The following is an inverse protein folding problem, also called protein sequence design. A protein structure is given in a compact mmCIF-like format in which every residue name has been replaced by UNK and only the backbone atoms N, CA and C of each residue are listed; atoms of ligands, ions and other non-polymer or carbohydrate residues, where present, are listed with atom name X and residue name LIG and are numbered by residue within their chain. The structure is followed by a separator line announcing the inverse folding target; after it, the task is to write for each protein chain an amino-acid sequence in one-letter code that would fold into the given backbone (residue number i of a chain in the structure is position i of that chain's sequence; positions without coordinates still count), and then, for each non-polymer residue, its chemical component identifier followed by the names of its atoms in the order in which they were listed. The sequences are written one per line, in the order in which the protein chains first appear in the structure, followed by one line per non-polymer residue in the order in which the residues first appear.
data_IF_575912366842
#
_entry.id   IF_575912366842
#
_cell.length_a   1.000
_cell.length_b   1.000
_cell.length_c   1.000
_cell.angle_alpha   90.00
_cell.angle_beta   90.00
_cell.angle_gamma   90.00
#
_symmetry.space_group_name_H-M   'P 1'
#
loop_
_entity.id
_entity.type
_entity.pdbx_description
1 polymer ?
#
# COMPACT_ATOMS: atom_id res chain seq x y z
N UNK A 1 14.40 15.32 22.65
CA UNK A 1 16.19 15.29 22.59
C UNK A 1 16.66 16.08 21.41
N UNK A 2 17.62 17.16 22.15
CA UNK A 2 18.21 18.44 21.74
C UNK A 2 19.04 17.50 20.45
N UNK A 3 19.02 15.93 19.86
CA UNK A 3 19.98 15.40 18.51
C UNK A 3 19.27 15.35 17.83
N UNK A 4 17.61 15.00 18.41
CA UNK A 4 16.84 15.11 17.20
C UNK A 4 15.89 16.09 16.22
N UNK A 5 16.29 15.75 15.15
CA UNK A 5 15.48 17.18 14.08
C UNK A 5 14.02 16.90 13.90
N UNK A 6 13.28 17.78 14.67
CA UNK A 6 11.58 17.05 14.50
C UNK A 6 10.77 17.44 13.36
N UNK A 7 11.87 17.72 12.32
CA UNK A 7 11.43 18.24 11.13
C UNK A 7 11.19 17.04 9.99
N UNK A 8 12.37 16.03 10.47
CA UNK A 8 12.68 15.27 9.75
C UNK A 8 12.85 13.37 10.64
N UNK A 9 11.33 13.53 10.97
CA UNK A 9 10.93 12.01 11.77
C UNK A 9 9.53 11.40 11.38
N UNK A 10 10.13 10.20 10.73
CA UNK A 10 8.70 9.81 10.26
C UNK A 10 7.64 8.35 11.16
N UNK A 11 6.33 8.12 11.04
CA UNK A 11 6.23 7.14 11.41
C UNK A 11 5.94 5.86 10.74
N UNK A 12 6.33 4.84 11.68
CA UNK A 12 5.98 3.31 10.77
C UNK A 12 5.53 2.48 12.05
N UNK A 13 5.32 1.40 11.32
CA UNK A 13 4.70 0.04 12.20
C UNK A 13 4.24 -1.28 11.12
N UNK A 14 4.52 -2.54 11.54
CA UNK A 14 3.95 -3.59 10.98
C UNK A 14 3.01 -4.15 11.39
N UNK A 15 1.93 -4.41 11.36
CA UNK A 15 0.64 -5.56 11.40
C UNK A 15 0.07 -4.42 12.27
N UNK A 16 -0.37 -5.19 13.41
CA UNK A 16 -1.12 -3.90 14.45
C UNK A 16 -0.60 -2.28 14.52
N UNK A 17 0.72 -2.43 14.32
CA UNK A 17 1.81 -1.07 14.25
C UNK A 17 1.51 -0.49 12.84
N UNK A 18 1.29 -1.08 12.03
CA UNK A 18 0.90 -0.48 10.43
C UNK A 18 -0.49 0.23 10.57
N UNK A 19 -1.50 -0.59 11.08
CA UNK A 19 -2.96 -0.22 11.67
C UNK A 19 -2.69 1.20 12.63
N UNK A 20 -1.99 1.14 13.79
CA UNK A 20 -1.64 2.46 15.02
C UNK A 20 -0.81 3.47 13.99
N UNK A 21 -0.09 2.84 12.74
CA UNK A 21 0.78 3.74 11.93
C UNK A 21 -0.65 4.91 11.24
N UNK A 22 -1.41 4.12 10.87
CA UNK A 22 -2.61 5.00 10.06
C UNK A 22 -3.00 6.27 11.08
N UNK A 23 -3.79 5.39 12.42
CA UNK A 23 -3.90 6.07 12.88
C UNK A 23 -3.63 7.20 13.48
N UNK A 24 -2.15 7.53 13.88
CA UNK A 24 -1.34 8.43 14.47
C UNK A 24 -1.21 9.44 13.28
N UNK A 25 -0.99 9.08 11.79
CA UNK A 25 -1.08 10.18 10.70
C UNK A 25 -1.80 10.78 10.95
N UNK A 26 -2.79 10.25 11.20
CA UNK A 26 -4.38 10.66 10.70
C UNK A 26 -4.84 11.92 12.21
N UNK A 27 -3.56 12.09 13.02
CA UNK A 27 -3.94 12.31 14.26
C UNK A 27 -2.53 13.38 14.82
N UNK A 28 -1.81 13.08 14.19
CA UNK A 28 -0.47 14.15 14.69
C UNK A 28 0.30 14.24 13.26
N UNK A 29 0.15 15.59 12.74
CA UNK A 29 0.59 16.08 11.40
C UNK A 29 2.17 16.41 11.10
N UNK A 30 3.00 16.56 12.99
CA UNK A 30 4.47 16.35 12.53
C UNK A 30 5.10 15.61 12.14
N UNK A 31 4.90 14.80 11.46
CA UNK A 31 5.88 13.22 11.15
C UNK A 31 6.19 14.32 9.28
N UNK A 32 6.98 13.64 8.83
CA UNK A 32 7.71 13.90 7.54
C UNK A 32 6.97 12.77 6.92
N UNK A 33 6.67 11.70 7.09
CA UNK A 33 5.90 10.60 5.87
C UNK A 33 5.76 9.44 7.12
N UNK A 34 4.46 8.27 6.87
CA UNK A 34 4.36 7.40 7.65
C UNK A 34 4.24 6.40 6.54
N UNK A 35 4.79 5.29 7.04
CA UNK A 35 4.73 3.62 6.46
C UNK A 35 4.22 2.68 6.77
N UNK A 36 3.11 2.69 7.12
CA UNK A 36 2.04 1.27 6.88
C UNK A 36 2.46 0.40 6.78
N UNK A 37 2.87 -1.08 6.79
CA UNK A 37 3.28 -2.37 6.53
C UNK A 37 2.76 -3.26 7.39
N UNK A 38 1.44 -4.24 6.52
CA UNK A 38 0.25 -4.64 6.89
C UNK A 38 -0.63 -4.62 8.02
N UNK A 39 -0.63 -2.88 7.46
CA UNK A 39 -1.94 -2.41 8.56
C UNK A 39 -2.63 -1.21 7.60
N UNK A 40 -4.24 -1.16 7.66
CA UNK A 40 -5.08 -0.38 6.91
C UNK A 40 -6.34 -0.46 7.49
N UNK A 41 -6.91 0.58 7.00
CA UNK A 41 -8.25 0.68 7.95
C UNK A 41 -9.61 -0.19 6.68
N UNK A 42 -10.99 -0.12 7.02
CA UNK A 42 -11.92 -0.90 6.78
C UNK A 42 -12.15 -2.43 6.84
N UNK A 43 -11.85 -2.49 8.38
CA UNK A 43 -11.49 -3.65 9.14
C UNK A 43 -13.05 -4.48 8.82
N UNK A 44 -14.05 -4.01 9.32
CA UNK A 44 -15.25 -4.28 8.74
C UNK A 44 -15.88 -4.59 7.65
N UNK A 45 -15.21 -4.55 6.64
CA UNK A 45 -15.72 -4.69 5.28
C UNK A 45 -15.03 -6.36 4.43
N UNK A 46 -13.82 -6.25 5.22
CA UNK A 46 -12.99 -7.51 5.19
C UNK A 46 -11.58 -7.03 5.86
N UNK A 47 -11.76 -8.20 6.67
CA UNK A 47 -10.59 -8.18 7.39
C UNK A 47 -9.95 -10.07 8.29
N UNK A 48 -9.28 -10.24 9.11
CA UNK A 48 -9.35 -10.94 9.90
C UNK A 48 -9.95 -10.98 10.93
N UNK A 49 -10.79 -9.93 11.71
CA UNK A 49 -11.57 -9.83 12.78
C UNK A 49 -12.67 -9.45 12.28
N UNK A 50 -13.31 -10.54 11.13
CA UNK A 50 -14.92 -9.82 11.06
C UNK A 50 -15.29 -10.78 12.06
N UNK A 51 -15.33 -11.87 12.28
CA UNK A 51 -15.81 -12.84 13.47
C UNK A 51 -15.77 -12.13 15.07
N UNK A 52 -14.64 -11.71 15.09
CA UNK A 52 -14.65 -11.19 16.25
C UNK A 52 -15.43 -9.87 16.31
N UNK A 53 -15.87 -8.99 15.27
CA UNK A 53 -16.75 -7.95 15.18
C UNK A 53 -18.57 -8.69 15.35
N UNK A 54 -19.01 -9.80 14.67
CA UNK A 54 -19.80 -10.40 14.54
C UNK A 54 -20.08 -11.15 16.16
N UNK A 55 -18.86 -11.07 17.28
CA UNK A 55 -19.48 -11.71 18.42
C UNK A 55 -19.62 -10.70 19.66
N UNK A 56 -18.83 -9.00 19.07
CA UNK A 56 -19.27 -8.22 19.76
C UNK A 56 -20.78 -7.64 19.63
N UNK A 57 -21.64 -8.12 18.41
CA UNK A 57 -22.67 -7.71 18.30
C UNK A 57 -22.84 -6.32 17.43
N UNK A 58 -23.93 -5.82 16.64
CA UNK A 58 -24.04 -5.48 16.00
C UNK A 58 -23.53 -3.24 16.19
N UNK A 59 -24.14 -3.10 17.49
CA UNK A 59 -24.00 -1.96 18.07
C UNK A 59 -22.54 -1.76 18.41
N UNK A 60 -22.24 -2.20 18.99
CA UNK A 60 -20.67 -2.59 19.87
C UNK A 60 -19.94 -2.62 18.57
N UNK A 61 -19.61 -3.49 17.46
CA UNK A 61 -18.77 -3.55 16.50
C UNK A 61 -18.83 -2.25 15.76
N UNK A 62 -20.34 -1.67 15.33
CA UNK A 62 -19.70 -0.23 15.23
C UNK A 62 -19.38 1.10 16.22
N UNK A 63 -19.89 0.65 17.51
CA UNK A 63 -18.87 1.82 18.07
C UNK A 63 -17.21 1.81 17.57
N UNK A 64 -17.05 0.76 17.81
CA UNK A 64 -15.44 -0.07 17.62
C UNK A 64 -14.57 0.89 16.68
N UNK A 65 -15.47 0.71 15.49
CA UNK A 65 -15.13 0.63 14.40
C UNK A 65 -15.20 2.14 13.89
N UNK A 66 -15.91 3.21 14.48
CA UNK A 66 -16.24 4.62 14.25
C UNK A 66 -14.99 5.21 15.10
N UNK A 67 -14.65 4.48 15.78
CA UNK A 67 -13.42 5.30 16.86
C UNK A 67 -12.29 4.76 16.63
N UNK A 68 -12.21 3.81 15.97
CA UNK A 68 -10.86 3.04 15.88
C UNK A 68 -10.02 2.41 14.55
N UNK A 69 -11.21 2.28 13.93
CA UNK A 69 -10.63 1.77 12.40
C UNK A 69 -9.88 3.26 11.52
N UNK A 70 -8.95 2.71 11.44
CA UNK A 70 -7.62 3.82 10.51
C UNK A 70 -8.64 4.59 9.60
N UNK A 71 -9.92 4.12 9.18
CA UNK A 71 -10.29 5.10 7.84
C UNK A 71 -11.00 6.44 8.28
N UNK A 72 -11.41 6.29 9.54
CA UNK A 72 -11.62 7.71 9.81
C UNK A 72 -10.74 8.52 10.42
N UNK A 73 -9.40 8.04 10.22
CA UNK A 73 -8.15 8.76 10.23
C UNK A 73 -7.61 9.18 9.18
N UNK A 74 -7.48 8.47 8.46
CA UNK A 74 -6.61 8.10 6.83
C UNK A 74 -6.69 9.80 6.13
N UNK A 75 -8.39 10.28 5.93
CA UNK A 75 -8.47 11.14 5.57
C UNK A 75 -8.19 12.53 6.19
N UNK A 76 -7.67 12.43 7.49
CA UNK A 76 -6.34 13.69 8.07
C UNK A 76 -5.06 13.90 8.18
N UNK A 77 -4.85 12.83 7.59
CA UNK A 77 -3.36 13.08 7.39
C UNK A 77 -2.77 13.95 7.02
N UNK A 78 -1.68 14.28 6.89
CA UNK A 78 -1.01 15.47 5.76
C UNK A 78 0.39 15.50 5.24
N UNK A 79 0.96 14.10 5.65
CA UNK A 79 1.85 13.35 5.27
C UNK A 79 2.27 12.61 4.19
N UNK A 80 3.22 12.40 3.16
CA UNK A 80 2.66 11.24 2.25
C UNK A 80 2.91 9.78 2.97
N UNK A 81 2.52 9.10 2.27
CA UNK A 81 2.37 7.23 2.50
C UNK A 81 3.16 6.72 1.83
N UNK A 82 4.11 5.77 2.35
CA UNK A 82 4.23 4.50 1.55
C UNK A 82 3.37 3.05 2.32
N UNK A 83 2.69 2.26 1.43
CA UNK A 83 2.03 1.35 2.12
C UNK A 83 2.57 0.17 1.21
N UNK A 84 2.94 -0.88 2.67
CA UNK A 84 4.15 -1.95 2.25
C UNK A 84 2.81 -3.43 2.72
N UNK A 85 2.68 -4.10 1.64
CA UNK A 85 1.51 -5.29 1.96
C UNK A 85 1.99 -6.30 0.94
N UNK A 86 1.41 -7.10 1.03
CA UNK A 86 1.78 -8.80 0.32
C UNK A 86 0.39 -9.16 -0.51
N UNK A 87 0.24 -9.42 -1.46
CA UNK A 87 -1.00 -9.78 -2.14
C UNK A 87 -1.67 -10.75 -1.48
N UNK A 88 -0.94 -11.82 -0.63
CA UNK A 88 -1.43 -12.83 0.31
C UNK A 88 -1.77 -12.54 1.62
N UNK A 89 -1.39 -11.24 2.10
CA UNK A 89 -2.07 -11.08 3.20
C UNK A 89 -3.87 -11.28 3.61
N UNK A 90 -3.70 -11.83 4.61
CA UNK A 90 -4.88 -13.00 5.81
C UNK A 90 -5.79 -11.76 6.66
N UNK A 91 -4.41 -10.85 6.66
CA UNK A 91 -5.04 -10.18 7.92
C UNK A 91 -5.54 -8.84 7.53
N UNK A 92 -5.17 -7.68 6.70
CA UNK A 92 -5.31 -6.90 5.95
C UNK A 92 -5.46 -6.91 4.51
N UNK A 93 -6.55 -7.85 3.79
CA UNK A 93 -6.60 -8.16 2.17
C UNK A 93 -6.60 -6.62 1.33
N UNK A 94 -6.40 -6.79 0.44
CA UNK A 94 -6.21 -5.78 -0.37
C UNK A 94 -7.05 -4.99 -0.96
N UNK A 95 -8.05 -5.58 -1.10
CA UNK A 95 -9.51 -4.61 -1.08
C UNK A 95 -9.98 -3.74 0.24
N UNK A 96 -9.47 -3.79 1.09
CA UNK A 96 -9.15 -2.93 2.35
C UNK A 96 -8.03 -2.10 2.25
N UNK A 97 -7.17 -2.48 2.01
CA UNK A 97 -5.87 -1.99 1.63
C UNK A 97 -6.27 -0.68 0.13
N UNK A 98 -7.01 -1.25 -0.96
CA UNK A 98 -7.61 -0.26 -1.70
C UNK A 98 -8.49 0.84 -1.24
N UNK A 99 -9.37 0.56 -0.32
CA UNK A 99 -10.13 1.43 0.16
C UNK A 99 -9.43 2.64 1.14
N UNK A 100 -8.45 1.95 1.76
CA UNK A 100 -7.39 2.67 2.87
C UNK A 100 -6.51 3.85 2.23
N UNK A 101 -5.99 3.67 1.15
CA UNK A 101 -5.12 4.38 0.50
C UNK A 101 -6.20 4.85 -0.02
N UNK A 102 -7.05 5.11 -0.52
CA UNK A 102 -8.06 6.01 -1.69
C UNK A 102 -8.77 6.77 -0.92
N UNK A 103 -8.56 6.68 0.45
CA UNK A 103 -9.52 7.44 1.70
C UNK A 103 -8.03 8.97 1.71
N UNK A 104 -6.85 8.68 1.34
CA UNK A 104 -5.92 9.53 1.36
C UNK A 104 -5.84 11.07 0.58
N UNK A 105 -6.16 11.98 1.61
CA UNK A 105 -5.85 13.06 0.64
C UNK A 105 -4.79 13.31 0.04
N UNK A 106 -3.70 12.89 0.95
CA UNK A 106 -2.18 13.58 0.49
C UNK A 106 -1.16 12.19 -0.54
N UNK A 107 -0.18 12.25 -1.31
CA UNK A 107 0.53 11.69 -2.23
C UNK A 107 0.74 10.19 -1.24
N UNK A 108 0.50 8.68 -2.13
CA UNK A 108 0.83 7.89 -1.70
C UNK A 108 1.81 6.92 -2.52
N UNK A 109 2.29 6.25 -2.32
CA UNK A 109 3.48 4.99 -2.95
C UNK A 109 2.78 4.00 -2.51
N UNK A 110 2.88 2.64 -3.21
CA UNK A 110 2.07 1.62 -3.19
C UNK A 110 3.23 0.63 -3.28
N UNK A 111 3.97 -0.28 -2.08
CA UNK A 111 4.84 -1.75 -2.53
C UNK A 111 4.02 -2.65 -2.14
N UNK A 112 3.50 -3.15 -3.31
CA UNK A 112 2.78 -4.48 -3.14
C UNK A 112 3.22 -5.59 -3.68
N UNK A 113 3.94 -6.58 -2.67
CA UNK A 113 5.13 -7.99 -2.95
C UNK A 113 3.99 -9.01 -3.38
N UNK A 114 4.40 -9.86 -4.57
CA UNK A 114 3.68 -10.53 -5.15
C UNK A 114 3.84 -11.82 -4.23
N UNK A 115 2.84 -12.72 -3.98
CA UNK A 115 2.46 -13.98 -3.13
C UNK A 115 3.43 -14.05 -1.73
N UNK A 116 3.42 -12.34 -0.64
CA UNK A 116 3.81 -12.11 0.18
C UNK A 116 2.68 -12.33 0.94
N UNK A 117 2.81 -13.07 1.99
CA UNK A 117 1.46 -13.22 2.99
C UNK A 117 1.89 -12.41 4.53
N UNK A 118 1.26 -12.38 5.37
CA UNK A 118 1.29 -11.84 6.29
C UNK A 118 1.77 -12.38 7.71
N UNK A 119 3.33 -11.92 7.84
CA UNK A 119 4.04 -12.31 8.62
C UNK A 119 5.23 -11.42 9.27
N UNK A 120 6.00 -11.93 9.96
CA UNK A 120 6.45 -11.32 10.99
C UNK A 120 8.06 -11.66 10.04
N UNK A 121 8.93 -10.92 9.76
CA UNK A 121 10.56 -11.00 8.86
C UNK A 121 10.93 -10.23 7.93
N UNK A 122 12.04 -10.23 7.31
CA UNK A 122 12.77 -8.92 6.57
C UNK A 122 11.76 -8.68 5.21
N UNK A 123 11.15 -9.52 5.02
CA UNK A 123 9.71 -8.94 3.69
C UNK A 123 9.06 -7.60 3.84
N UNK A 124 8.56 -8.15 5.45
CA UNK A 124 7.70 -6.83 6.09
C UNK A 124 8.70 -6.00 6.52
N UNK A 125 9.26 -6.27 7.86
CA UNK A 125 10.70 -5.92 8.95
C UNK A 125 10.91 -4.93 8.12
N UNK A 126 11.52 -5.11 6.87
CA UNK A 126 13.31 -4.46 6.47
C UNK A 126 13.31 -4.20 5.29
N UNK A 127 12.30 -4.06 4.41
CA UNK A 127 11.90 -3.65 2.87
C UNK A 127 13.07 -2.91 2.81
N UNK A 128 13.69 -2.60 1.45
CA UNK A 128 14.37 -1.57 1.20
C UNK A 128 13.68 -0.31 0.62
N UNK A 129 12.39 -0.61 0.50
CA UNK A 129 11.54 0.61 -0.02
C UNK A 129 11.35 1.57 0.95
N UNK A 130 10.75 1.17 2.31
CA UNK A 130 11.21 1.74 3.55
C UNK A 130 11.88 3.02 3.65
N UNK A 131 13.21 2.10 3.63
CA UNK A 131 14.55 2.78 3.22
C UNK A 131 14.42 4.15 2.44
N UNK A 132 14.47 3.96 1.00
CA UNK A 132 14.77 4.64 -0.06
C UNK A 132 13.64 5.37 0.29
N UNK A 133 12.30 5.33 0.85
CA UNK A 133 11.33 6.42 0.86
C UNK A 133 11.68 7.15 1.83
N UNK A 134 12.15 6.76 3.54
CA UNK A 134 12.61 7.45 4.39
C UNK A 134 13.57 8.49 3.94
N UNK A 135 15.11 8.19 3.26
CA UNK A 135 16.23 8.81 3.02
C UNK A 135 15.50 10.15 2.16
N UNK A 136 14.39 9.75 1.15
CA UNK A 136 14.38 10.99 0.47
C UNK A 136 13.55 11.94 0.97
N UNK A 137 12.18 11.54 2.21
CA UNK A 137 12.04 12.63 3.20
C UNK A 137 12.98 13.35 4.06
N UNK A 138 14.23 12.69 4.67
CA UNK A 138 15.16 12.81 6.00
C UNK A 138 16.35 13.16 5.60
N UNK A 139 16.68 12.98 3.99
CA UNK A 139 18.12 13.54 3.90
C UNK A 139 17.99 13.42 2.25
N UNK A 140 16.88 14.37 0.95
CA UNK A 140 16.83 14.35 0.23
C UNK A 140 17.31 13.53 -0.95
N UNK A 141 16.94 11.81 -0.39
CA UNK A 141 17.36 11.12 -1.55
C UNK A 141 16.63 11.08 -2.62
N UNK A 142 16.89 10.51 -3.37
CA UNK A 142 15.97 9.49 -4.24
C UNK A 142 14.85 9.19 -4.42
N UNK A 143 13.69 9.91 -4.89
CA UNK A 143 12.20 8.82 -4.69
C UNK A 143 11.85 7.87 -5.47
N UNK A 144 11.04 6.59 -4.91
CA UNK A 144 10.61 5.83 -5.58
C UNK A 144 10.38 6.08 -6.94
N UNK A 145 9.72 5.09 -7.45
CA UNK A 145 9.12 5.42 -8.84
C UNK A 145 7.68 5.72 -8.47
N UNK A 146 7.23 6.37 -9.14
CA UNK A 146 5.64 6.71 -9.16
C UNK A 146 4.70 6.13 -10.77
N UNK A 147 3.94 5.60 -10.56
CA UNK A 147 2.74 5.78 -11.26
C UNK A 147 2.22 7.41 -11.87
N UNK A 148 2.54 8.24 -12.88
CA UNK A 148 1.47 9.23 -12.89
C UNK A 148 0.36 9.45 -13.31
N UNK A 149 0.00 8.60 -13.83
CA UNK A 149 -1.61 8.31 -14.15
C UNK A 149 -2.23 6.40 -14.58
N UNK A 150 -2.63 6.04 -14.56
CA UNK A 150 -3.06 4.98 -15.17
C UNK A 150 -4.72 4.63 -15.53
N UNK A 151 -4.89 4.28 -16.84
CA UNK A 151 -5.76 4.32 -17.29
C UNK A 151 -5.92 2.87 -17.92
N UNK A 152 -7.44 2.14 -17.70
CA UNK A 152 -7.98 1.21 -18.19
C UNK A 152 -9.11 1.22 -19.03
N UNK A 153 -8.97 1.08 -20.26
CA UNK A 153 -9.93 0.78 -21.54
C UNK A 153 -10.29 -1.08 -21.90
N UNK A 154 -11.40 -1.33 -21.30
CA UNK A 154 -11.58 -3.08 -21.55
C UNK A 154 -10.58 -3.63 -21.31
N UNK A 155 -9.55 -4.20 -21.38
CA UNK A 155 -8.61 -5.49 -21.11
C UNK A 155 -7.36 -4.65 -20.88
N UNK A 156 -7.17 -3.57 -21.76
CA UNK A 156 -6.12 -2.50 -22.38
C UNK A 156 -5.52 -2.04 -20.88
N UNK A 157 -4.87 -1.65 -20.47
CA UNK A 157 -4.42 -1.13 -19.08
C UNK A 157 -2.82 -0.05 -20.02
N UNK A 158 -2.44 1.09 -19.62
CA UNK A 158 -1.68 2.03 -20.34
C UNK A 158 -1.28 3.16 -19.09
N UNK A 159 -0.01 3.04 -18.23
CA UNK A 159 0.10 4.10 -17.45
C UNK A 159 1.31 4.90 -17.72
N UNK A 160 1.35 5.79 -17.16
CA UNK A 160 2.40 7.06 -17.67
C UNK A 160 3.56 7.17 -16.01
N UNK A 161 4.69 7.05 -15.72
CA UNK A 161 5.38 6.92 -14.80
C UNK A 161 6.43 7.92 -14.56
N UNK A 162 6.88 8.77 -13.48
CA UNK A 162 8.02 9.45 -13.83
C UNK A 162 9.02 8.47 -13.20
N UNK A 163 9.93 8.61 -14.16
CA UNK A 163 11.51 7.73 -14.32
C UNK A 163 12.09 8.83 -13.38
N UNK A 164 11.82 10.00 -13.28
CA UNK A 164 13.19 10.35 -11.93
C UNK A 164 14.17 10.21 -11.85
N UNK A 165 14.84 10.39 -10.96
CA UNK A 165 16.51 9.85 -10.99
C UNK A 165 16.63 8.42 -10.90
N UNK A 166 15.94 7.87 -10.22
CA UNK A 166 15.97 5.82 -10.35
C UNK A 166 15.30 5.55 -12.11
N UNK A 167 16.36 5.03 -12.48
CA UNK A 167 15.77 4.27 -13.78
C UNK A 167 14.98 2.93 -13.54
N UNK A 168 13.76 3.35 -14.48
CA UNK A 168 12.84 1.92 -14.07
C UNK A 168 13.69 0.91 -15.12
N UNK A 169 14.13 -0.17 -14.71
CA UNK A 169 14.54 -1.13 -15.57
C UNK A 169 13.37 -2.18 -15.86
N UNK A 170 12.65 -2.53 -15.41
CA UNK A 170 11.30 -3.78 -15.52
C UNK A 170 10.05 -2.64 -14.71
N UNK A 171 8.66 -3.53 -15.49
CA UNK A 171 7.23 -3.84 -14.82
C UNK A 171 6.96 -4.96 -15.37
N UNK A 172 5.96 -5.55 -14.02
CA UNK A 172 5.33 -6.64 -14.57
C UNK A 172 3.32 -6.24 -14.18
N UNK A 173 3.05 -6.97 -15.02
CA UNK A 173 1.52 -6.93 -14.37
C UNK A 173 1.15 -8.12 -13.85
N UNK A 174 1.00 -8.44 -12.66
CA UNK A 174 0.85 -8.87 -11.75
C UNK A 174 -0.93 -9.28 -11.80
N UNK A 175 -1.57 -10.19 -11.34
CA UNK A 175 -2.82 -11.07 -11.70
C UNK A 175 -3.14 -12.09 -10.98
N UNK A 176 -4.90 -12.34 -10.73
CA UNK A 176 -4.78 -13.41 -10.09
C UNK A 176 -6.61 -13.75 -10.98
N UNK A 177 -6.66 -15.03 -10.94
CA UNK A 177 -8.40 -15.42 -11.61
C UNK A 177 -9.02 -16.23 -10.01
N UNK A 178 -8.23 -15.88 -8.90
CA UNK A 178 -9.23 -16.53 -8.11
C UNK A 178 -9.84 -15.36 -7.05
N UNK A 179 -11.26 -16.06 -7.22
CA UNK A 179 -12.24 -15.02 -6.66
C UNK A 179 -12.39 -15.72 -5.00
N UNK A 180 -11.65 -16.50 -4.40
CA UNK A 180 -11.55 -16.66 -3.07
C UNK A 180 -10.86 -16.10 -1.94
N UNK A 181 -10.94 -16.68 -0.64
CA UNK A 181 -9.73 -15.81 0.29
C UNK A 181 -8.22 -15.47 -0.10
N UNK A 182 -8.26 -13.99 0.11
CA UNK A 182 -6.97 -13.67 -0.40
C UNK A 182 -5.63 -14.31 0.06
N UNK A 183 -5.69 -14.79 0.89
CA UNK A 183 -4.19 -15.63 1.40
C UNK A 183 -3.84 -16.89 0.79
N UNK A 184 -5.09 -17.51 -0.19
CA UNK A 184 -4.99 -18.59 -1.01
C UNK A 184 -5.24 -18.30 -2.60
N UNK A 185 -5.27 -16.95 -3.08
CA UNK A 185 -5.36 -17.03 -4.24
C UNK A 185 -3.62 -16.91 -5.25
N UNK A 186 -3.80 -17.56 -6.04
CA UNK A 186 -2.56 -17.84 -6.87
C UNK A 186 -2.51 -16.36 -7.95
N UNK A 187 -1.07 -15.84 -7.52
CA UNK A 187 -0.69 -15.09 -8.32
C UNK A 187 -0.30 -15.29 -9.50
N UNK A 188 0.01 -14.75 -10.50
CA UNK A 188 0.43 -14.62 -11.59
C UNK A 188 1.13 -13.20 -12.10
N UNK A 189 2.70 -13.15 -12.59
CA UNK A 189 3.26 -12.17 -13.19
C UNK A 189 3.55 -12.36 -14.63
N UNK A 190 3.25 -11.30 -15.06
CA UNK A 190 3.81 -11.00 -16.67
C UNK A 190 4.98 -10.04 -17.12
N UNK A 191 5.89 -9.88 -17.49
CA UNK A 191 6.65 -9.16 -18.01
C UNK A 191 6.28 -8.29 -18.81
N UNK A 192 6.28 -7.07 -18.66
CA UNK A 192 5.62 -5.67 -19.06
C UNK A 192 6.52 -4.59 -19.92
N UNK A 193 6.54 -4.46 -21.10
CA UNK A 193 7.61 -3.65 -21.96
C UNK A 193 7.34 -2.27 -21.29
N UNK A 194 9.01 -1.99 -20.86
CA UNK A 194 9.02 -0.68 -20.34
C UNK A 194 9.51 0.30 -21.45
N UNK A 195 8.45 1.51 -21.71
CA UNK A 195 9.65 2.44 -22.62
C UNK A 195 10.29 3.21 -21.73
N UNK A 196 11.69 3.22 -21.23
CA UNK A 196 11.86 4.43 -20.50
C UNK A 196 12.38 6.13 -21.32
N UNK A 197 12.20 6.03 -22.03
CA UNK A 197 12.30 7.23 -22.79
C UNK A 197 11.30 8.17 -22.82
N UNK A 198 10.10 7.39 -23.17
CA UNK A 198 8.49 8.62 -22.54
C UNK A 198 8.09 8.43 -21.21
N UNK A 199 8.42 7.33 -20.54
CA UNK A 199 8.30 6.66 -18.93
C UNK A 199 6.57 6.35 -19.37
N UNK A 200 6.45 5.19 -20.17
CA UNK A 200 4.91 4.97 -20.81
C UNK A 200 4.90 3.18 -20.52
N UNK A 201 4.28 2.31 -20.44
CA UNK A 201 4.03 0.98 -20.72
C UNK A 201 2.85 0.86 -20.82
N UNK A 202 2.37 -0.14 -21.59
CA UNK A 202 1.16 -1.14 -22.13
C UNK A 202 1.09 -2.54 -21.75
N UNK A 203 -0.15 -2.65 -21.00
CA UNK A 203 -0.16 -4.15 -20.73
C UNK A 203 -1.35 -4.91 -21.07
N UNK A 204 -1.79 -5.75 -21.39
CA UNK A 204 -3.42 -6.67 -21.90
C UNK A 204 -3.84 -7.22 -20.10
N UNK A 205 -4.35 -7.25 -19.92
CA UNK A 205 -5.36 -7.70 -18.24
C UNK A 205 -5.61 -8.95 -19.21
N UNK A 206 -5.62 -10.42 -18.50
CA UNK A 206 -6.00 -11.69 -19.02
C UNK A 206 -7.24 -11.88 -18.89
N UNK A 207 -8.08 -12.49 -19.91
CA UNK A 207 -9.25 -12.71 -19.84
C UNK A 207 -9.36 -13.58 -18.43
N UNK A 208 -10.95 -12.86 -17.60
CA UNK A 208 -10.98 -13.61 -16.53
C UNK A 208 -10.42 -13.10 -15.25
N UNK A 209 -9.51 -12.27 -15.33
CA UNK A 209 -8.68 -11.77 -14.15
C UNK A 209 -9.62 -10.87 -13.34
N UNK A 210 -9.41 -11.38 -12.02
CA UNK A 210 -10.52 -11.20 -10.99
C UNK A 210 -9.72 -9.79 -10.48
N UNK A 211 -8.62 -9.64 -10.56
CA UNK A 211 -7.35 -8.75 -9.87
C UNK A 211 -6.57 -8.39 -10.34
N UNK A 212 -5.91 -7.09 -10.91
CA UNK A 212 -4.52 -7.02 -11.29
C UNK A 212 -4.29 -5.65 -11.02
N UNK A 213 -2.71 -5.83 -10.66
CA UNK A 213 -1.78 -4.61 -10.27
C UNK A 213 -0.80 -4.39 -11.73
N UNK A 214 0.30 -3.15 -11.11
CA UNK A 214 1.29 -2.75 -11.99
C UNK A 214 2.67 -2.59 -11.31
N UNK A 215 3.52 -3.79 -10.91
CA UNK A 215 4.95 -3.24 -10.24
C UNK A 215 5.97 -2.47 -11.53
N UNK A 216 6.70 -1.68 -10.63
CA UNK A 216 8.06 -0.59 -11.42
C UNK A 216 8.89 -1.25 -10.38
N UNK A 217 10.28 -1.53 -11.07
CA UNK A 217 11.47 -2.27 -10.57
C UNK A 217 12.87 -1.39 -11.20
N UNK A 218 13.48 -0.66 -9.96
CA UNK A 218 15.14 -0.12 -10.83
C UNK A 218 15.99 -0.87 -10.23
#
# INVERSE_FOLDING_TARGET
LPEVDGARVGVTGISWGGYLTCIVAGVDDRFAFAVPVYGCGFLGDNSTWLDRFQGMGRENAQKWLERWDPSVYLPLAKMPFLWVDGSNDFAYPMDSLQKSYRALNVPYTLCVRLRMPHGHGAAGENPKEIHVFADHFVRAGKPLPAFTSVKRAGRKVTAAFASGPCTVVKAELNYTLDKGKWKERKWLAEPVPVNACSGALSAEIPEGAAVYYLNLFT
#
